data_IF_709340931230
#
_entry.id   IF_709340931230
#
_cell.length_a   1.000
_cell.length_b   1.000
_cell.length_c   1.000
_cell.angle_alpha   90.00
_cell.angle_beta   90.00
_cell.angle_gamma   90.00
#
_symmetry.space_group_name_H-M   'P 1'
#
loop_
_entity.id
_entity.type
_entity.pdbx_description
1 polymer ?
#
# COMPACT_ATOMS: atom_id res chain seq x y z
N UNK A 1 -15.10 41.09 -11.58
CA UNK A 1 -13.89 42.00 -10.68
C UNK A 1 -14.06 41.76 -9.27
N UNK A 2 -14.93 40.47 -9.01
CA UNK A 2 -14.44 39.78 -7.37
C UNK A 2 -13.28 38.76 -7.50
N UNK A 3 -13.00 37.85 -8.94
CA UNK A 3 -12.42 36.93 -9.34
C UNK A 3 -10.95 37.33 -8.91
N UNK A 4 -10.35 38.42 -9.10
CA UNK A 4 -9.05 38.97 -9.71
C UNK A 4 -8.40 39.26 -7.93
N UNK A 5 -9.19 39.75 -6.49
CA UNK A 5 -8.77 39.76 -5.18
C UNK A 5 -8.68 38.68 -4.58
N UNK A 6 -9.39 37.36 -5.18
CA UNK A 6 -9.07 36.13 -4.24
C UNK A 6 -8.19 35.21 -4.29
N UNK A 7 -7.43 35.61 -5.61
CA UNK A 7 -6.16 35.30 -6.26
C UNK A 7 -4.76 35.99 -5.56
N UNK A 8 -4.71 37.07 -5.40
CA UNK A 8 -3.23 37.92 -4.91
C UNK A 8 -3.35 37.75 -3.35
N UNK A 9 -4.42 37.39 -2.08
CA UNK A 9 -4.38 36.34 -0.96
C UNK A 9 -3.70 35.67 -0.85
N UNK A 10 -4.07 34.15 -1.73
CA UNK A 10 -3.83 32.76 -1.75
C UNK A 10 -2.32 32.91 -2.36
N UNK A 11 -2.05 34.00 -3.19
CA UNK A 11 -0.24 33.97 -3.63
C UNK A 11 0.63 34.12 -1.85
N UNK A 12 -0.08 35.31 -1.88
CA UNK A 12 0.87 35.90 -0.34
C UNK A 12 1.17 35.02 0.99
N UNK A 13 0.01 34.26 0.82
CA UNK A 13 0.09 32.44 1.85
C UNK A 13 0.79 31.42 1.62
N UNK A 14 1.06 31.15 0.07
CA UNK A 14 1.94 30.26 -0.46
C UNK A 14 3.19 30.44 -0.28
N UNK A 15 3.82 31.51 -0.61
CA UNK A 15 4.94 31.79 -0.69
C UNK A 15 5.69 32.08 0.88
N UNK A 16 5.58 31.96 1.85
CA UNK A 16 5.70 32.17 3.41
C UNK A 16 6.63 30.50 3.71
N UNK A 17 7.38 30.06 2.89
CA UNK A 17 8.28 28.75 3.50
C UNK A 17 8.51 29.24 5.46
N UNK A 18 7.72 29.05 6.20
CA UNK A 18 8.21 29.15 7.19
C UNK A 18 8.70 27.39 8.16
N UNK A 19 10.08 27.09 8.10
CA UNK A 19 11.30 26.05 8.95
C UNK A 19 9.93 26.11 10.52
N UNK A 20 9.80 24.90 10.89
CA UNK A 20 9.82 25.10 12.42
C UNK A 20 10.84 25.69 13.42
N UNK A 21 10.39 26.45 13.83
CA UNK A 21 11.50 26.88 15.49
C UNK A 21 10.22 27.23 16.27
N UNK A 22 10.75 27.12 16.92
CA UNK A 22 9.95 27.77 18.45
C UNK A 22 10.57 29.02 18.61
N UNK A 23 9.49 30.12 17.82
CA UNK A 23 10.12 31.62 18.19
C UNK A 23 8.98 32.89 17.65
N UNK A 24 8.70 33.83 18.82
CA UNK A 24 7.84 34.55 19.11
C UNK A 24 7.87 35.99 17.64
N UNK A 25 7.06 35.78 16.91
CA UNK A 25 7.29 36.95 15.66
C UNK A 25 6.83 38.12 15.77
N UNK A 26 7.46 39.34 15.75
CA UNK A 26 6.94 40.40 15.92
C UNK A 26 6.77 40.96 14.87
N UNK A 27 5.53 41.39 14.43
CA UNK A 27 4.92 41.94 13.18
C UNK A 27 5.45 43.61 13.36
N UNK A 28 6.81 43.57 12.65
CA UNK A 28 6.93 45.01 12.11
C UNK A 28 7.18 45.09 11.04
N UNK A 29 6.50 45.89 10.02
CA UNK A 29 6.43 46.13 8.99
C UNK A 29 5.26 45.04 7.89
N UNK A 30 4.27 45.69 7.51
CA UNK A 30 3.29 45.77 6.83
C UNK A 30 3.00 47.03 6.22
N UNK A 31 3.27 47.96 4.97
CA UNK A 31 3.03 48.87 4.59
C UNK A 31 1.43 49.69 4.98
N UNK A 32 1.58 51.05 5.21
CA UNK A 32 0.84 51.80 5.64
C UNK A 32 -0.51 52.12 4.61
N UNK A 33 -1.31 51.07 4.00
CA UNK A 33 -2.22 51.31 2.90
C UNK A 33 -2.76 50.43 3.03
N UNK A 34 -4.25 50.71 3.45
CA UNK A 34 -5.32 49.88 4.08
C UNK A 34 -5.89 50.32 4.90
N UNK A 35 -5.18 50.82 6.18
CA UNK A 35 -6.02 50.96 7.69
C UNK A 35 -6.62 52.53 7.59
N UNK A 36 -7.97 52.38 6.72
CA UNK A 36 -9.28 53.05 6.77
C UNK A 36 -10.42 52.96 5.99
N UNK A 37 -11.59 52.23 6.76
CA UNK A 37 -12.58 51.45 6.40
C UNK A 37 -12.82 50.39 5.99
N UNK A 38 -12.55 49.37 7.08
CA UNK A 38 -12.97 48.29 7.26
C UNK A 38 -13.27 47.69 8.71
N UNK A 39 -13.24 48.24 9.42
CA UNK A 39 -13.65 48.29 10.76
C UNK A 39 -15.24 48.75 11.67
N UNK A 40 -16.05 48.26 10.88
CA UNK A 40 -17.45 48.30 11.42
C UNK A 40 -18.44 47.13 10.02
N UNK A 41 -18.17 46.30 10.29
CA UNK A 41 -19.80 45.68 10.62
C UNK A 41 -19.19 43.81 11.58
N UNK A 42 -20.05 43.54 12.55
CA UNK A 42 -19.86 41.75 12.53
C UNK A 42 -18.51 41.05 12.49
N UNK A 43 -17.72 40.72 13.31
CA UNK A 43 -17.17 39.82 13.39
C UNK A 43 -17.64 39.24 14.74
N UNK A 44 -18.25 37.95 14.74
CA UNK A 44 -18.98 37.28 15.91
C UNK A 44 -17.31 36.43 16.37
N UNK A 45 -16.90 36.99 17.40
CA UNK A 45 -15.49 36.47 18.17
C UNK A 45 -16.62 35.00 18.56
N UNK A 46 -15.04 33.91 18.35
CA UNK A 46 -15.96 32.53 19.11
C UNK A 46 -15.50 32.78 20.50
N UNK A 47 -16.25 32.16 21.62
CA UNK A 47 -16.56 32.35 23.02
C UNK A 47 -15.14 32.31 23.49
N UNK A 48 -14.01 32.12 23.25
CA UNK A 48 -12.88 32.12 23.85
C UNK A 48 -12.07 33.19 23.00
N UNK A 49 -12.36 34.85 23.69
CA UNK A 49 -11.57 35.69 23.25
C UNK A 49 -10.63 35.98 24.53
N UNK A 50 -9.59 36.09 24.63
CA UNK A 50 -8.86 36.51 25.81
C UNK A 50 -8.83 38.51 25.81
N UNK A 51 -9.05 38.94 27.13
CA UNK A 51 -9.07 40.58 27.00
C UNK A 51 -7.90 41.39 25.64
N UNK A 52 -8.55 42.25 25.22
CA UNK A 52 -7.80 43.41 24.33
C UNK A 52 -7.31 44.17 25.13
N UNK A 53 -6.71 44.70 25.02
CA UNK A 53 -5.89 45.85 25.12
C UNK A 53 -5.38 47.34 24.15
N UNK A 54 -6.34 48.42 24.54
CA UNK A 54 -6.58 49.45 23.77
C UNK A 54 -5.04 50.27 24.13
N UNK A 55 -4.06 50.95 23.39
CA UNK A 55 -3.30 51.99 23.65
C UNK A 55 -3.84 53.36 23.04
N UNK A 56 -3.03 54.02 23.88
CA UNK A 56 -3.66 55.90 23.51
C UNK A 56 -3.48 56.34 22.36
N UNK A 57 -2.43 55.46 21.42
CA UNK A 57 -2.10 55.98 20.02
C UNK A 57 -2.65 55.14 19.07
N UNK A 58 -3.79 54.53 19.33
CA UNK A 58 -4.58 53.74 18.41
C UNK A 58 -4.04 52.17 18.14
N UNK A 59 -3.18 52.11 18.43
CA UNK A 59 -2.89 50.09 18.75
C UNK A 59 -4.01 49.82 19.74
N UNK A 60 -3.61 48.39 19.29
CA UNK A 60 -4.52 47.54 20.20
C UNK A 60 -3.76 46.15 19.74
N UNK A 61 -3.50 45.59 21.13
CA UNK A 61 -2.86 43.94 21.23
C UNK A 61 -4.25 42.86 21.30
N UNK A 62 -4.21 42.04 20.37
CA UNK A 62 -5.32 41.05 20.65
C UNK A 62 -4.18 39.72 20.66
N UNK A 63 -4.23 39.12 22.18
CA UNK A 63 -3.95 38.18 22.44
C UNK A 63 -5.01 36.51 21.95
N UNK A 64 -4.53 36.54 20.96
CA UNK A 64 -4.67 34.59 20.56
C UNK A 64 -4.43 34.21 21.34
N UNK A 65 -4.98 33.29 22.56
CA UNK A 65 -4.47 32.04 23.02
C UNK A 65 -4.79 30.96 22.54
N UNK A 66 -4.57 30.67 21.60
CA UNK A 66 -4.50 29.35 20.84
C UNK A 66 -4.54 28.16 22.07
N UNK A 67 -5.73 27.32 21.88
CA UNK A 67 -6.15 26.26 23.07
C UNK A 67 -4.36 25.29 22.38
N UNK A 68 -4.11 25.40 23.68
CA UNK A 68 -2.42 24.02 23.85
C UNK A 68 -3.51 22.59 22.62
N UNK A 69 -3.15 22.39 21.74
CA UNK A 69 -3.57 21.51 20.86
C UNK A 69 -4.53 21.03 20.96
N UNK A 70 -5.57 21.38 20.53
CA UNK A 70 -7.09 20.86 20.65
C UNK A 70 -7.12 19.92 19.11
N UNK A 71 -6.06 19.21 18.82
CA UNK A 71 -5.37 19.00 17.43
C UNK A 71 -5.65 17.14 17.65
N UNK A 72 -6.26 16.43 18.80
CA UNK A 72 -6.27 15.03 19.55
C UNK A 72 -7.40 14.20 19.80
N UNK A 73 -8.39 15.35 19.56
CA UNK A 73 -9.50 14.85 20.15
C UNK A 73 -10.65 14.84 19.37
N UNK A 74 -10.15 13.21 18.82
CA UNK A 74 -11.23 12.54 18.11
C UNK A 74 -12.44 12.29 18.35
N UNK A 75 -13.71 13.30 17.25
CA UNK A 75 -15.05 13.10 17.40
C UNK A 75 -15.40 11.40 17.95
N UNK A 76 -16.28 12.00 19.47
CA UNK A 76 -16.72 10.44 19.88
C UNK A 76 -17.39 9.14 19.06
N UNK A 77 -16.93 8.18 19.04
CA UNK A 77 -17.61 7.02 18.27
C UNK A 77 -16.39 6.62 16.86
N UNK A 78 -15.69 8.03 16.95
CA UNK A 78 -14.86 7.59 15.22
C UNK A 78 -13.67 7.27 15.30
N UNK A 79 -13.41 6.32 14.33
CA UNK A 79 -12.03 5.65 14.29
C UNK A 79 -11.11 6.77 12.92
N UNK A 80 -10.07 6.53 13.49
CA UNK A 80 -9.04 7.21 12.81
C UNK A 80 -8.17 6.39 12.31
N UNK A 81 -7.80 5.99 11.36
CA UNK A 81 -6.39 5.13 10.37
C UNK A 81 -5.22 5.83 10.04
N UNK A 82 -4.47 6.07 10.57
CA UNK A 82 -3.05 6.41 10.40
C UNK A 82 -1.98 5.70 9.83
N UNK A 83 -1.58 5.71 8.35
CA UNK A 83 -1.01 4.57 7.42
C UNK A 83 1.09 5.36 7.61
N UNK A 84 1.72 4.36 8.08
CA UNK A 84 3.03 4.65 8.19
C UNK A 84 3.77 4.00 7.21
N UNK A 85 4.84 4.19 6.44
CA UNK A 85 5.55 3.17 5.50
C UNK A 85 6.21 3.14 6.41
N UNK A 86 6.91 1.40 6.46
CA UNK A 86 7.21 0.58 7.21
C UNK A 86 8.93 0.67 7.33
N UNK A 87 9.56 1.28 5.74
CA UNK A 87 10.85 1.54 5.87
C UNK A 87 11.66 2.50 6.17
N UNK A 88 10.06 3.90 5.78
CA UNK A 88 11.17 5.15 5.81
C UNK A 88 10.16 5.52 7.43
N UNK A 89 9.51 4.99 8.21
CA UNK A 89 8.58 5.47 9.24
C UNK A 89 7.60 7.05 8.98
N UNK A 90 7.87 7.40 7.60
CA UNK A 90 6.81 8.46 7.11
C UNK A 90 5.74 8.09 6.47
N UNK A 91 4.74 9.50 7.05
CA UNK A 91 3.36 9.36 6.56
C UNK A 91 3.17 8.88 5.04
N UNK A 92 2.38 7.90 4.46
CA UNK A 92 1.96 7.83 3.15
C UNK A 92 1.25 8.51 2.80
N UNK A 93 1.85 9.25 1.86
CA UNK A 93 0.40 10.30 0.96
C UNK A 93 -0.64 9.64 0.58
N UNK A 94 -1.76 10.69 0.69
CA UNK A 94 -3.13 10.05 0.47
C UNK A 94 -3.17 9.76 -0.92
N UNK A 95 -2.25 10.72 -2.23
CA UNK A 95 -2.65 10.44 -4.04
C UNK A 95 -1.86 9.03 -4.24
N UNK A 96 -1.09 8.18 -3.79
CA UNK A 96 -0.86 7.15 -3.96
C UNK A 96 -1.98 5.71 -3.27
N UNK A 97 -3.37 6.82 -3.18
CA UNK A 97 -4.36 5.52 -2.70
C UNK A 97 -5.27 5.38 -4.09
N UNK A 98 -5.11 6.27 -4.75
CA UNK A 98 -5.66 6.16 -6.50
C UNK A 98 -5.38 5.11 -7.21
N UNK A 99 -3.80 5.03 -6.95
CA UNK A 99 -3.60 3.81 -8.23
C UNK A 99 -3.19 2.61 -7.14
N UNK A 100 -2.80 2.84 -5.88
CA UNK A 100 -2.08 1.35 -5.07
C UNK A 100 -3.19 1.79 -3.77
N UNK A 101 -4.53 1.17 -4.13
CA UNK A 101 -5.70 1.21 -2.64
C UNK A 101 -5.64 0.00 -2.12
N UNK A 102 -5.32 0.83 -0.86
CA UNK A 102 -4.50 -0.20 0.67
C UNK A 102 -5.92 -0.49 1.40
N UNK A 103 -6.18 -2.14 1.90
CA UNK A 103 -7.23 -1.84 2.55
C UNK A 103 -7.31 -2.71 3.84
N UNK A 104 -7.70 -2.72 5.09
CA UNK A 104 -7.61 -3.78 6.12
C UNK A 104 -9.29 -4.15 6.11
N UNK A 105 -9.09 -5.44 6.95
CA UNK A 105 -10.13 -5.96 7.15
C UNK A 105 -10.65 -6.50 8.99
N UNK A 106 -11.38 -6.16 9.32
CA UNK A 106 -11.70 -6.74 10.74
C UNK A 106 -12.62 -7.82 10.94
N UNK A 107 -12.33 -8.67 11.59
CA UNK A 107 -13.68 -10.01 11.88
C UNK A 107 -13.73 -10.03 13.82
N UNK A 108 -14.63 -10.12 13.78
CA UNK A 108 -15.01 -10.53 15.54
C UNK A 108 -16.68 -10.53 16.01
N UNK A 109 -16.62 -11.44 17.19
CA UNK A 109 -17.70 -11.84 17.19
C UNK A 109 -18.44 -11.14 18.74
N UNK A 110 -19.65 -10.76 18.51
CA UNK A 110 -20.45 -9.89 19.23
C UNK A 110 -21.11 -10.49 20.19
N UNK A 111 -22.21 -10.67 21.05
CA UNK A 111 -22.76 -11.05 21.39
C UNK A 111 -24.63 -10.02 20.95
N UNK A 112 -25.21 -10.77 20.58
CA UNK A 112 -26.39 -10.12 20.10
C UNK A 112 -27.79 -9.77 21.17
N UNK A 113 -27.54 -8.13 20.77
CA UNK A 113 -28.49 -7.20 21.67
C UNK A 113 -29.79 -7.87 21.32
N UNK A 114 -30.41 -7.96 20.48
CA UNK A 114 -32.16 -8.86 20.23
C UNK A 114 -32.21 -10.41 20.86
N UNK A 115 -30.87 -10.97 21.43
CA UNK A 115 -31.01 -12.16 22.26
C UNK A 115 -29.86 -12.69 22.48
N UNK A 116 -29.74 -12.03 23.97
CA UNK A 116 -28.51 -12.22 24.60
C UNK A 116 -28.55 -13.59 25.34
N UNK A 117 -27.14 -14.05 25.00
CA UNK A 117 -26.51 -15.38 25.04
C UNK A 117 -26.43 -16.43 23.93
N UNK A 118 -26.46 -15.42 22.62
CA UNK A 118 -26.37 -15.89 21.02
C UNK A 118 -24.89 -14.74 20.44
N UNK A 119 -24.75 -15.67 19.63
CA UNK A 119 -23.58 -14.85 19.41
C UNK A 119 -23.46 -14.89 17.84
N UNK A 120 -22.83 -13.66 17.13
CA UNK A 120 -22.20 -13.55 15.58
C UNK A 120 -21.24 -13.00 15.18
N UNK A 121 -20.81 -13.69 14.78
CA UNK A 121 -19.13 -13.31 13.84
C UNK A 121 -19.66 -12.15 12.90
N UNK A 122 -18.91 -10.89 12.90
CA UNK A 122 -18.96 -10.27 12.01
C UNK A 122 -18.00 -10.02 11.59
N UNK A 123 -17.53 -9.01 9.88
CA UNK A 123 -16.46 -9.06 9.30
C UNK A 123 -16.36 -7.44 8.71
N UNK A 124 -15.63 -6.92 8.52
CA UNK A 124 -16.15 -5.62 7.96
C UNK A 124 -14.52 -5.02 7.41
N UNK A 125 -14.53 -4.64 5.96
CA UNK A 125 -13.50 -3.77 5.09
C UNK A 125 -13.90 -2.55 5.46
N UNK A 126 -12.16 -2.14 5.22
CA UNK A 126 -12.48 -0.94 5.28
C UNK A 126 -10.99 -0.14 4.55
N UNK A 127 -11.65 0.76 3.65
CA UNK A 127 -10.55 1.14 2.49
C UNK A 127 -10.40 2.73 2.58
N UNK A 128 -9.47 3.38 2.81
CA UNK A 128 -8.92 4.69 3.58
C UNK A 128 -8.73 5.22 1.69
N UNK A 129 -9.46 6.53 1.60
CA UNK A 129 -8.98 7.44 0.84
C UNK A 129 -8.28 8.69 1.05
N UNK A 130 -7.96 8.38 2.03
CA UNK A 130 -6.88 9.63 2.82
C UNK A 130 -5.92 9.27 3.96
N UNK A 131 -5.15 9.66 4.33
CA UNK A 131 -4.04 9.79 5.51
C UNK A 131 -3.73 11.06 6.17
N UNK A 132 -4.25 10.78 7.47
CA UNK A 132 -4.93 10.18 7.81
C UNK A 132 -6.50 10.00 7.46
N UNK A 133 -7.10 8.83 7.80
CA UNK A 133 -8.64 8.73 7.01
C UNK A 133 -9.42 8.72 8.80
N UNK A 134 -10.98 9.37 8.41
CA UNK A 134 -11.58 9.34 9.42
C UNK A 134 -12.77 8.13 9.41
N UNK A 135 -13.15 7.25 9.82
CA UNK A 135 -14.43 6.38 9.13
C UNK A 135 -15.11 6.79 10.86
N UNK A 136 -16.65 7.20 10.24
CA UNK A 136 -17.52 7.25 11.00
C UNK A 136 -18.76 5.53 11.56
N UNK A 137 -17.71 4.81 12.23
CA UNK A 137 -18.12 3.68 12.60
C UNK A 137 -17.40 3.29 13.87
N UNK A 138 -18.29 3.01 15.12
CA UNK A 138 -18.26 2.37 16.32
C UNK A 138 -16.88 1.54 16.53
N UNK A 139 -15.82 1.28 15.62
CA UNK A 139 -14.87 0.17 15.73
C UNK A 139 -14.46 0.12 17.22
N UNK A 140 -14.63 1.19 18.24
CA UNK A 140 -14.25 1.17 19.22
C UNK A 140 -14.67 0.33 20.29
N UNK A 141 -16.64 0.37 20.57
CA UNK A 141 -17.16 -0.60 20.74
C UNK A 141 -16.94 -2.29 20.56
N UNK A 142 -17.06 -2.06 19.16
CA UNK A 142 -17.32 -3.64 18.60
C UNK A 142 -15.29 -4.22 18.97
N UNK A 143 -14.22 -3.48 19.15
CA UNK A 143 -13.29 -3.94 19.67
C UNK A 143 -13.17 -4.78 21.12
N UNK A 144 -14.08 -3.58 22.10
CA UNK A 144 -14.05 -3.67 23.54
C UNK A 144 -15.06 -4.77 24.16
N UNK A 145 -16.21 -5.01 22.56
CA UNK A 145 -17.08 -5.91 23.68
C UNK A 145 -17.05 -7.62 22.82
N UNK A 146 -16.37 -7.51 21.40
CA UNK A 146 -16.02 -8.61 21.08
C UNK A 146 -15.23 -9.54 21.86
N UNK A 147 -15.03 -11.33 21.83
CA UNK A 147 -14.08 -11.87 22.33
C UNK A 147 -13.08 -12.45 21.27
N UNK A 148 -13.25 -12.25 20.09
CA UNK A 148 -12.50 -12.57 19.14
C UNK A 148 -12.23 -11.72 18.03
N UNK A 149 -11.87 -10.15 18.74
CA UNK A 149 -11.51 -9.33 17.60
C UNK A 149 -10.45 -9.72 17.02
N UNK A 150 -10.11 -9.35 15.33
CA UNK A 150 -8.83 -9.75 14.78
C UNK A 150 -8.69 -9.53 13.51
N UNK A 151 -7.49 -8.39 13.38
CA UNK A 151 -7.45 -7.41 12.29
C UNK A 151 -6.63 -8.24 11.50
N UNK A 152 -7.50 -8.43 9.68
CA UNK A 152 -6.91 -8.82 8.45
C UNK A 152 -6.25 -7.88 7.34
N UNK A 153 -5.27 -8.35 6.67
CA UNK A 153 -5.47 -7.36 5.54
C UNK A 153 -3.76 -6.20 5.25
N UNK A 154 -2.82 -6.50 6.59
CA UNK A 154 -2.08 -5.72 6.65
C UNK A 154 -1.04 -6.10 8.12
N UNK A 155 0.06 -5.56 7.93
CA UNK A 155 0.71 -5.59 9.78
C UNK A 155 -0.65 -5.25 11.38
N UNK A 156 -0.30 -6.29 12.05
CA UNK A 156 -1.08 -5.65 12.91
C UNK A 156 -0.94 -4.21 13.27
N UNK A 157 -1.97 -3.33 13.53
CA UNK A 157 -2.11 -2.13 13.76
C UNK A 157 -1.38 -1.73 15.28
N UNK A 158 -0.83 -1.06 15.67
CA UNK A 158 -0.67 -0.39 17.34
C UNK A 158 -2.25 0.29 17.16
N UNK A 159 -3.46 0.10 18.53
CA UNK A 159 -4.28 0.07 18.62
C UNK A 159 -4.57 1.29 19.80
N UNK A 160 -5.16 2.57 19.96
CA UNK A 160 -5.46 3.28 21.05
C UNK A 160 -6.65 3.64 20.80
N UNK A 161 -6.84 2.93 21.83
CA UNK A 161 -9.08 3.56 22.67
C UNK A 161 -9.00 4.65 23.53
N UNK A 162 -9.75 5.07 23.10
CA UNK A 162 -9.90 7.03 24.21
C UNK A 162 -11.15 6.50 25.52
N UNK A 163 -11.25 7.39 26.15
CA UNK A 163 -12.53 7.06 27.18
C UNK A 163 -13.72 7.84 26.45
N UNK A 164 -13.86 8.87 25.03
CA UNK A 164 -15.25 9.07 24.38
C UNK A 164 -15.14 8.21 23.41
N UNK A 165 -15.19 6.93 23.50
CA UNK A 165 -15.74 6.00 22.50
C UNK A 165 -14.66 5.82 21.37
N UNK A 166 -13.61 6.84 20.89
CA UNK A 166 -13.08 6.92 19.44
C UNK A 166 -11.76 6.24 20.05
N UNK A 167 -11.14 5.57 18.56
CA UNK A 167 -10.23 4.76 18.16
C UNK A 167 -9.04 5.45 17.30
N UNK A 168 -8.13 4.86 17.71
CA UNK A 168 -6.90 5.28 16.62
C UNK A 168 -5.98 3.72 16.47
N UNK A 169 -6.04 3.97 15.07
CA UNK A 169 -5.28 2.65 14.45
C UNK A 169 -4.28 3.45 13.41
N UNK A 170 -2.71 2.68 14.11
CA UNK A 170 -1.73 3.18 13.32
C UNK A 170 -1.36 2.24 12.63
N UNK A 171 -0.99 1.93 11.85
CA UNK A 171 -0.42 1.04 10.68
C UNK A 171 0.95 1.18 10.10
N UNK A 172 1.87 0.28 10.69
CA UNK A 172 3.14 0.75 9.47
C UNK A 172 3.30 -0.49 8.81
N UNK A 173 3.23 -0.06 7.30
CA UNK A 173 2.98 -1.34 6.26
C UNK A 173 3.47 -0.29 5.36
N UNK A 174 3.52 -1.57 4.06
CA UNK A 174 4.53 -1.57 3.54
C UNK A 174 3.44 -1.56 1.59
N UNK A 175 3.43 -0.11 1.09
CA UNK A 175 3.32 -0.03 0.20
C UNK A 175 3.89 -0.62 -1.35
N UNK A 176 3.67 -1.75 -1.77
CA UNK A 176 4.52 -2.34 -3.03
C UNK A 176 4.08 -0.91 -4.01
N UNK A 177 4.73 -0.56 -4.80
CA UNK A 177 4.77 0.41 -6.47
C UNK A 177 4.59 -1.16 -7.11
N UNK A 178 4.18 -1.08 -8.16
CA UNK A 178 4.35 -2.74 -9.13
C UNK A 178 5.78 -2.33 -9.88
N UNK A 179 5.81 -1.43 -10.47
CA UNK A 179 7.21 -1.46 -11.50
C UNK A 179 6.86 -1.50 -12.72
N UNK A 180 5.98 -1.93 -12.91
CA UNK A 180 5.37 -1.85 -14.23
C UNK A 180 4.59 -0.79 -15.05
N UNK A 181 6.04 -0.18 -15.66
CA UNK A 181 5.74 1.49 -16.27
C UNK A 181 5.06 1.61 -17.65
N UNK A 182 5.07 0.21 -18.40
CA UNK A 182 5.08 0.21 -19.79
C UNK A 182 3.68 -0.31 -19.90
N UNK A 183 2.99 -1.04 -18.82
CA UNK A 183 1.68 -1.43 -18.87
C UNK A 183 2.20 -3.35 -19.48
N UNK A 184 2.67 -4.14 -19.51
CA UNK A 184 2.94 -5.08 -20.03
C UNK A 184 2.36 -5.93 -18.87
N UNK A 185 2.34 -5.86 -17.90
CA UNK A 185 1.80 -6.68 -16.49
C UNK A 185 2.58 -7.48 -15.68
N UNK A 186 4.14 -7.33 -16.04
CA UNK A 186 4.73 -7.40 -15.33
C UNK A 186 6.03 -6.20 -15.51
N UNK A 187 7.34 -7.16 -13.84
CA UNK A 187 7.85 -5.94 -13.74
C UNK A 187 9.33 -6.56 -14.12
N UNK A 188 10.17 -5.72 -14.84
CA UNK A 188 11.62 -6.49 -15.20
C UNK A 188 12.34 -5.67 -16.22
N UNK A 189 13.16 -5.88 -16.61
CA UNK A 189 14.54 -4.78 -16.86
C UNK A 189 13.73 -3.81 -17.83
N UNK A 190 12.85 -4.15 -18.65
CA UNK A 190 12.06 -3.30 -19.78
C UNK A 190 11.48 -2.36 -18.92
N UNK A 191 11.03 -2.51 -17.93
CA UNK A 191 10.37 -1.42 -17.10
C UNK A 191 11.53 -0.25 -16.87
N UNK A 192 12.55 -0.61 -16.28
CA UNK A 192 13.73 0.11 -15.73
C UNK A 192 14.57 0.39 -16.88
N UNK A 193 15.00 0.17 -17.84
CA UNK A 193 14.99 0.70 -19.10
C UNK A 193 14.18 1.72 -19.88
N UNK A 194 12.72 1.91 -19.59
CA UNK A 194 11.76 2.57 -20.03
C UNK A 194 11.84 4.17 -19.04
N UNK A 195 12.31 3.78 -18.20
CA UNK A 195 12.25 4.63 -17.50
C UNK A 195 13.41 5.71 -17.53
N UNK A 196 14.68 4.87 -17.89
CA UNK A 196 15.98 5.29 -17.78
C UNK A 196 16.31 5.86 -19.57
N UNK A 197 15.02 5.12 -20.17
CA UNK A 197 15.06 6.48 -21.54
C UNK A 197 13.59 7.63 -21.33
N UNK A 198 13.11 7.30 -20.61
CA UNK A 198 12.11 8.58 -20.13
C UNK A 198 12.72 9.84 -19.38
N UNK A 199 13.67 9.28 -18.20
CA UNK A 199 14.46 10.25 -17.77
C UNK A 199 15.84 11.59 -18.75
N UNK A 200 16.28 10.43 -20.00
CA UNK A 200 17.08 11.08 -20.79
C UNK A 200 16.11 11.90 -21.63
N UNK A 201 15.11 12.05 -22.09
CA UNK A 201 14.09 13.08 -22.69
C UNK A 201 14.21 12.30 -23.49
N UNK A 202 13.95 11.05 -24.01
CA UNK A 202 13.98 10.25 -25.58
C UNK A 202 12.65 10.70 -25.90
N UNK A 203 11.96 11.18 -26.72
CA UNK A 203 10.69 10.48 -27.70
C UNK A 203 10.26 9.00 -27.54
N UNK A 204 9.18 9.10 -27.00
CA UNK A 204 8.41 8.00 -27.15
C UNK A 204 8.75 6.74 -26.04
N UNK A 205 9.62 7.24 -24.86
CA UNK A 205 9.98 6.00 -24.21
C UNK A 205 9.27 5.29 -23.70
N UNK A 206 7.65 4.72 -24.15
CA UNK A 206 6.93 4.04 -23.78
C UNK A 206 6.21 3.81 -22.16
N UNK A 207 6.60 4.85 -21.37
CA UNK A 207 6.45 5.64 -20.09
C UNK A 207 4.46 5.82 -20.21
N UNK A 208 4.29 4.81 -19.68
CA UNK A 208 3.04 4.73 -19.44
C UNK A 208 2.26 5.08 -18.04
N UNK A 209 2.56 4.44 -17.13
CA UNK A 209 2.55 4.75 -15.66
C UNK A 209 3.38 4.68 -14.80
N UNK A 210 4.06 6.39 -14.83
CA UNK A 210 4.78 7.09 -13.91
C UNK A 210 4.83 6.59 -12.67
N UNK A 211 3.92 7.04 -11.72
CA UNK A 211 3.09 6.24 -10.26
C UNK A 211 3.84 5.09 -10.26
N UNK A 212 3.63 4.13 -11.12
CA UNK A 212 4.24 2.62 -10.93
C UNK A 212 5.62 2.47 -10.52
N UNK A 213 6.82 3.79 -10.87
CA UNK A 213 7.82 3.73 -11.10
C UNK A 213 8.37 4.60 -9.60
N UNK A 214 7.47 4.96 -8.72
CA UNK A 214 8.10 6.06 -7.98
C UNK A 214 8.14 4.94 -6.56
N UNK A 215 9.01 4.54 -6.60
CA UNK A 215 9.41 3.46 -5.96
C UNK A 215 9.86 4.35 -4.65
N UNK A 216 10.21 5.58 -3.85
CA UNK A 216 10.48 6.16 -2.98
C UNK A 216 8.87 7.15 -2.49
N UNK A 217 8.28 6.86 -3.23
CA UNK A 217 6.86 7.50 -2.92
C UNK A 217 6.81 8.64 -2.03
N UNK A 218 7.75 9.86 -3.23
CA UNK A 218 7.84 10.92 -2.99
C UNK A 218 7.06 12.13 -3.82
N UNK A 219 6.36 11.10 -4.84
CA UNK A 219 5.35 12.02 -6.15
C UNK A 219 6.32 12.58 -6.61
N UNK A 220 7.44 12.23 -7.17
CA UNK A 220 8.29 12.87 -8.17
C UNK A 220 9.09 11.64 -8.61
N UNK A 221 9.22 11.08 -10.14
CA UNK A 221 10.03 10.82 -10.70
C UNK A 221 11.71 10.78 -11.43
N UNK A 222 12.28 10.16 -10.59
CA UNK A 222 14.19 10.98 -10.72
C UNK A 222 14.88 9.54 -10.75
N UNK A 223 15.98 9.75 -10.62
CA UNK A 223 17.01 9.08 -10.90
C UNK A 223 17.10 7.98 -9.23
N UNK A 224 16.95 8.69 -8.53
CA UNK A 224 16.67 7.46 -7.22
C UNK A 224 15.95 6.48 -7.07
N UNK A 225 14.11 6.70 -8.05
CA UNK A 225 13.60 5.62 -8.50
C UNK A 225 14.29 4.40 -9.24
N UNK A 226 14.95 5.39 -10.21
CA UNK A 226 15.80 4.22 -11.25
C UNK A 226 16.49 3.04 -9.83
N UNK A 227 17.36 3.55 -9.09
CA UNK A 227 17.97 2.85 -8.22
C UNK A 227 17.45 1.97 -7.41
N UNK A 228 16.18 2.30 -7.02
CA UNK A 228 15.51 1.88 -6.37
C UNK A 228 15.13 0.38 -7.10
N UNK A 229 14.57 0.86 -8.26
CA UNK A 229 13.72 -0.52 -9.46
C UNK A 229 15.23 -1.31 -9.61
N UNK A 230 15.98 -1.04 -10.32
CA UNK A 230 17.57 -1.93 -10.34
C UNK A 230 18.01 -2.50 -9.21
N UNK A 231 17.78 -2.03 -7.85
CA UNK A 231 17.75 -3.00 -6.68
C UNK A 231 17.01 -3.85 -6.75
N UNK A 232 15.70 -3.30 -6.84
CA UNK A 232 14.74 -4.26 -6.81
C UNK A 232 14.89 -5.51 -7.18
N UNK A 233 15.24 -5.51 -8.73
CA UNK A 233 15.38 -6.66 -9.92
C UNK A 233 16.59 -7.23 -9.43
N UNK A 234 17.81 -6.67 -9.17
CA UNK A 234 19.02 -7.28 -8.97
C UNK A 234 18.59 -8.17 -7.30
N UNK A 235 17.91 -7.77 -6.42
CA UNK A 235 17.48 -8.85 -5.27
C UNK A 235 16.88 -9.63 -5.31
N UNK A 236 15.73 -9.64 -6.64
CA UNK A 236 14.98 -10.68 -7.24
C UNK A 236 16.32 -11.64 -7.70
N UNK A 237 16.74 -11.40 -8.28
CA UNK A 237 17.87 -12.42 -8.91
C UNK A 237 18.79 -12.67 -7.96
N UNK A 238 19.35 -12.30 -6.89
CA UNK A 238 20.01 -13.00 -5.84
C UNK A 238 18.96 -13.73 -5.07
N UNK A 239 17.84 -13.25 -4.78
CA UNK A 239 17.32 -13.92 -3.59
C UNK A 239 15.94 -14.93 -4.76
N UNK A 240 16.30 -15.18 -5.68
CA UNK A 240 16.14 -16.80 -6.55
C UNK A 240 15.95 -17.98 -6.08
N UNK A 241 14.71 -19.13 -6.42
CA UNK A 241 14.65 -20.11 -6.03
C UNK A 241 15.85 -21.05 -6.80
N UNK A 242 16.15 -21.79 -6.47
CA UNK A 242 16.74 -23.27 -7.02
C UNK A 242 16.54 -24.11 -7.65
N UNK A 243 15.42 -24.48 -6.55
CA UNK A 243 14.01 -24.98 -7.14
C UNK A 243 12.67 -24.88 -6.85
N UNK A 244 11.58 -24.99 -7.66
CA UNK A 244 10.45 -24.66 -7.04
C UNK A 244 9.34 -25.77 -7.63
N UNK A 245 9.22 -25.86 -6.45
CA UNK A 245 7.97 -27.66 -6.30
C UNK A 245 6.32 -26.77 -6.37
N UNK A 246 5.55 -27.14 -7.23
CA UNK A 246 4.42 -26.69 -7.19
C UNK A 246 3.14 -28.05 -7.25
N UNK A 247 2.35 -27.98 -5.86
CA UNK A 247 1.51 -29.16 -6.29
C UNK A 247 0.03 -28.29 -6.20
N UNK A 248 -1.01 -28.45 -7.03
CA UNK A 248 -2.42 -27.64 -6.85
C UNK A 248 -3.60 -28.80 -7.17
N UNK A 249 -4.47 -28.88 -6.58
CA UNK A 249 -5.53 -29.82 -6.32
C UNK A 249 -6.98 -28.57 -6.67
N UNK A 250 -8.19 -29.30 -7.24
CA UNK A 250 -9.10 -28.51 -7.00
C UNK A 250 -10.17 -28.21 -8.69
N UNK A 251 -10.94 -27.30 -8.89
CA UNK A 251 -11.45 -27.24 -9.91
C UNK A 251 -12.80 -27.91 -10.09
N UNK A 252 -13.24 -28.18 -10.71
CA UNK A 252 -14.65 -28.15 -11.00
C UNK A 252 -14.37 -29.85 -11.64
N UNK A 253 -13.01 -30.46 -12.53
CA UNK A 253 -12.93 -31.12 -13.08
C UNK A 253 -11.92 -32.07 -11.71
N UNK A 254 -11.62 -31.82 -10.70
CA UNK A 254 -10.83 -32.44 -9.78
C UNK A 254 -9.48 -32.83 -9.96
N UNK A 255 -8.75 -31.47 -10.27
CA UNK A 255 -7.14 -31.29 -11.05
C UNK A 255 -6.44 -32.22 -10.12
N UNK A 256 -5.18 -32.33 -9.71
CA UNK A 256 -4.32 -33.42 -8.95
C UNK A 256 -2.94 -33.53 -9.62
N UNK A 257 -2.07 -31.59 -9.99
CA UNK A 257 -1.00 -32.00 -10.68
C UNK A 257 0.14 -31.75 -9.70
N UNK A 258 1.29 -31.80 -10.08
CA UNK A 258 2.65 -31.88 -9.58
C UNK A 258 3.56 -30.72 -10.56
N UNK A 259 4.14 -30.04 -10.31
CA UNK A 259 5.13 -29.49 -11.18
C UNK A 259 6.47 -29.36 -10.23
N UNK A 260 8.11 -29.47 -10.87
CA UNK A 260 8.70 -29.35 -10.24
C UNK A 260 9.75 -28.56 -11.19
N UNK A 261 9.88 -27.54 -11.17
CA UNK A 261 11.21 -26.43 -11.85
C UNK A 261 12.81 -26.84 -11.24
N UNK A 262 13.96 -27.21 -11.77
CA UNK A 262 15.04 -27.83 -11.07
C UNK A 262 16.11 -27.11 -12.03
N UNK A 263 17.55 -27.21 -11.30
CA UNK A 263 18.47 -27.62 -12.38
C UNK A 263 19.56 -28.69 -12.18
N UNK A 264 20.35 -29.31 -13.12
CA UNK A 264 21.03 -30.21 -12.44
C UNK A 264 22.60 -30.53 -13.48
N UNK A 265 23.47 -30.53 -13.48
CA UNK A 265 24.49 -30.41 -14.36
C UNK A 265 24.45 -29.39 -15.52
N UNK A 266 24.21 -28.71 -15.16
CA UNK A 266 24.42 -27.02 -15.93
C UNK A 266 23.09 -27.50 -16.60
N UNK A 267 22.40 -28.31 -16.85
CA UNK A 267 20.82 -28.71 -17.57
C UNK A 267 19.73 -27.62 -16.78
N UNK A 268 18.91 -27.57 -17.68
CA UNK A 268 17.05 -26.98 -16.38
C UNK A 268 16.22 -27.86 -17.06
N UNK A 269 15.45 -27.97 -15.81
CA UNK A 269 14.55 -29.23 -16.25
C UNK A 269 13.11 -28.75 -15.65
N UNK A 270 12.02 -29.26 -16.31
CA UNK A 270 10.70 -29.28 -15.34
C UNK A 270 9.92 -30.53 -15.53
N UNK A 271 9.86 -30.94 -14.44
CA UNK A 271 9.14 -32.36 -14.53
C UNK A 271 7.49 -32.06 -13.50
N UNK A 272 6.97 -32.72 -14.66
CA UNK A 272 5.22 -32.61 -14.60
C UNK A 272 4.56 -33.80 -14.54
N UNK A 273 3.92 -34.37 -13.51
CA UNK A 273 2.90 -35.29 -12.92
C UNK A 273 1.50 -34.73 -13.18
N UNK A 274 0.66 -35.55 -13.33
CA UNK A 274 -0.59 -35.94 -13.59
C UNK A 274 -1.37 -36.70 -12.21
N UNK A 275 -1.63 -36.36 -11.58
CA UNK A 275 -1.39 -37.18 -10.53
C UNK A 275 -2.87 -37.94 -10.85
N UNK A 276 -4.11 -37.28 -11.02
CA UNK A 276 -5.35 -38.19 -11.39
C UNK A 276 -5.59 -39.38 -11.97
N UNK A 277 -4.21 -39.78 -12.93
CA UNK A 277 -4.34 -41.10 -13.69
C UNK A 277 -2.67 -41.97 -13.23
N UNK A 278 -2.01 -41.37 -12.74
CA UNK A 278 -0.82 -42.04 -12.35
C UNK A 278 -0.01 -42.51 -13.22
N UNK A 279 0.08 -41.75 -14.75
CA UNK A 279 0.95 -41.78 -15.56
C UNK A 279 2.48 -41.78 -15.30
N UNK A 280 3.21 -41.35 -14.10
CA UNK A 280 4.05 -41.20 -13.90
C UNK A 280 4.63 -40.31 -14.44
N UNK A 281 5.83 -39.53 -14.22
CA UNK A 281 6.15 -37.77 -14.18
C UNK A 281 6.56 -37.96 -15.66
N UNK A 282 6.13 -36.89 -16.13
CA UNK A 282 7.48 -36.63 -17.59
C UNK A 282 8.50 -35.39 -16.92
N UNK A 283 9.49 -35.85 -17.94
CA UNK A 283 10.76 -34.52 -17.59
C UNK A 283 10.88 -33.74 -18.88
N UNK A 284 10.87 -32.45 -19.35
CA UNK A 284 11.33 -31.69 -20.06
C UNK A 284 12.60 -30.78 -19.65
N UNK A 285 13.34 -30.62 -20.44
CA UNK A 285 14.64 -29.68 -20.56
C UNK A 285 14.03 -28.50 -21.10
N UNK A 286 14.62 -27.31 -20.75
CA UNK A 286 14.27 -26.30 -20.92
C UNK A 286 15.69 -25.53 -21.09
N UNK A 287 15.52 -24.09 -22.15
CA UNK A 287 16.43 -23.31 -22.03
C UNK A 287 16.97 -22.44 -20.65
N UNK A 288 18.06 -22.37 -20.37
CA UNK A 288 18.14 -21.15 -19.45
C UNK A 288 17.58 -19.63 -19.06
N UNK A 289 17.29 -18.96 -20.53
CA UNK A 289 16.19 -18.19 -20.14
C UNK A 289 14.82 -18.33 -19.68
N UNK A 290 14.18 -19.87 -19.94
CA UNK A 290 13.04 -20.12 -19.75
C UNK A 290 13.27 -19.98 -18.13
N UNK A 291 14.15 -21.10 -17.96
CA UNK A 291 14.23 -21.22 -16.43
C UNK A 291 14.77 -19.95 -15.26
N UNK A 292 15.47 -19.35 -15.61
CA UNK A 292 15.89 -17.81 -15.33
C UNK A 292 13.79 -17.28 -15.01
N UNK A 293 13.80 -16.93 -16.30
CA UNK A 293 12.34 -16.38 -16.03
C UNK A 293 11.07 -16.52 -14.93
N UNK A 294 11.40 -18.00 -15.23
CA UNK A 294 10.45 -18.43 -13.76
C UNK A 294 11.09 -18.52 -12.54
N UNK A 295 12.19 -18.59 -12.45
CA UNK A 295 12.47 -18.60 -10.83
C UNK A 295 12.96 -16.87 -10.66
N UNK A 296 12.91 -15.88 -11.56
CA UNK A 296 13.03 -14.24 -10.87
C UNK A 296 11.82 -13.98 -11.10
N UNK A 297 10.45 -14.62 -10.93
CA UNK A 297 9.23 -14.13 -10.78
C UNK A 297 9.03 -13.43 -9.39
N UNK A 298 7.89 -12.55 -9.64
CA UNK A 298 7.90 -12.00 -8.03
C UNK A 298 7.31 -12.33 -7.46
N UNK A 299 7.48 -13.66 -6.89
CA UNK A 299 6.65 -14.46 -5.84
C UNK A 299 6.24 -13.99 -4.17
N UNK A 300 6.98 -12.59 -3.66
CA UNK A 300 6.76 -12.13 -2.71
C UNK A 300 5.36 -11.49 -2.95
N UNK A 301 5.62 -11.02 -3.92
CA UNK A 301 4.19 -9.86 -4.48
C UNK A 301 3.31 -10.80 -4.35
N UNK A 302 3.00 -12.29 -4.93
CA UNK A 302 1.84 -12.99 -5.11
C UNK A 302 1.92 -13.64 -3.67
N UNK A 303 2.63 -13.92 -2.78
CA UNK A 303 2.11 -14.41 -1.57
C UNK A 303 2.23 -13.31 -0.72
N UNK A 304 2.17 -12.21 -0.73
CA UNK A 304 1.64 -10.98 -0.19
C UNK A 304 0.69 -10.68 -0.44
N UNK A 305 -0.09 -10.46 -1.63
CA UNK A 305 -1.98 -10.44 -1.97
C UNK A 305 -2.53 -11.60 -1.67
N UNK A 306 -1.69 -12.62 -1.31
CA UNK A 306 -2.49 -13.97 -0.65
C UNK A 306 -2.90 -13.51 0.67
N UNK A 307 -1.65 -13.27 1.26
CA UNK A 307 -1.94 -13.20 2.79
C UNK A 307 -3.27 -12.24 2.72
N UNK A 308 -2.77 -11.14 2.03
CA UNK A 308 -3.91 -9.34 2.20
C UNK A 308 -5.34 -10.32 1.72
N UNK A 309 -5.43 -11.01 0.89
CA UNK A 309 -7.39 -11.21 0.66
C UNK A 309 -7.86 -12.29 1.25
N UNK A 310 -7.05 -12.81 2.02
CA UNK A 310 -7.57 -14.04 2.70
C UNK A 310 -9.20 -14.68 2.41
N UNK A 311 -9.70 -15.25 1.92
CA UNK A 311 -10.73 -15.79 1.73
C UNK A 311 -11.90 -14.88 0.61
N UNK A 312 -12.00 -14.47 -0.50
CA UNK A 312 -13.06 -14.33 -1.75
C UNK A 312 -13.63 -15.59 -1.39
N UNK A 313 -14.92 -15.79 -0.64
CA UNK A 313 -15.20 -17.00 -0.32
C UNK A 313 -16.31 -17.96 -1.67
N UNK A 314 -16.10 -18.91 -2.23
CA UNK A 314 -16.80 -20.09 -2.59
C UNK A 314 -17.03 -19.93 -4.49
N UNK A 315 -16.46 -21.13 -5.11
CA UNK A 315 -16.93 -21.82 -6.07
C UNK A 315 -15.79 -22.51 -6.69
N UNK A 316 -15.73 -23.40 -6.52
CA UNK A 316 -14.82 -24.74 -7.35
C UNK A 316 -13.29 -24.21 -7.19
N UNK A 317 -13.00 -24.12 -5.85
CA UNK A 317 -11.37 -23.24 -5.34
C UNK A 317 -10.02 -24.60 -5.94
N UNK A 318 -9.29 -23.62 -6.77
CA UNK A 318 -8.12 -24.35 -7.38
C UNK A 318 -7.05 -24.29 -5.54
N UNK A 319 -6.43 -25.12 -5.08
CA UNK A 319 -5.64 -24.86 -4.14
C UNK A 319 -4.15 -25.19 -4.31
N UNK A 320 -2.89 -24.51 -4.16
CA UNK A 320 -1.80 -24.65 -4.37
C UNK A 320 -1.02 -24.97 -3.01
N UNK A 321 -0.15 -25.61 -3.51
CA UNK A 321 0.77 -26.04 -2.11
C UNK A 321 2.35 -26.44 -2.90
N UNK A 322 3.20 -24.51 -2.33
CA UNK A 322 4.65 -24.87 -3.29
C UNK A 322 5.51 -24.54 -1.82
N UNK A 323 6.53 -24.71 -2.56
CA UNK A 323 7.73 -25.39 -1.72
C UNK A 323 8.68 -24.51 -2.87
N UNK A 324 9.58 -23.64 -2.24
CA UNK A 324 10.61 -23.07 -2.93
C UNK A 324 11.88 -23.78 -1.42
N UNK A 325 12.75 -24.15 -2.81
CA UNK A 325 14.53 -24.38 -2.48
C UNK A 325 15.26 -23.43 -2.79
N UNK A 326 16.13 -22.80 -2.04
CA UNK A 326 17.05 -21.62 -2.23
C UNK A 326 18.42 -22.58 -2.03
N UNK A 327 19.30 -21.91 -2.31
CA UNK A 327 21.08 -22.49 -2.73
C UNK A 327 21.47 -22.59 -1.31
N UNK A 328 21.18 -22.56 -0.04
CA UNK A 328 21.65 -22.69 0.91
C UNK A 328 20.98 -23.95 1.23
N UNK A 329 20.16 -24.22 0.87
CA UNK A 329 19.34 -25.42 0.95
C UNK A 329 18.20 -25.35 2.08
N UNK A 330 17.71 -23.95 1.96
CA UNK A 330 16.59 -24.04 3.31
C UNK A 330 15.07 -24.31 2.29
N UNK A 331 14.35 -24.01 2.71
CA UNK A 331 12.83 -24.43 2.12
C UNK A 331 11.83 -23.19 2.83
N UNK A 332 10.99 -22.61 1.54
CA UNK A 332 9.62 -21.56 2.33
C UNK A 332 8.56 -22.40 1.81
N UNK A 333 7.88 -22.18 2.46
CA UNK A 333 5.84 -23.04 1.70
C UNK A 333 5.17 -22.14 2.20
N UNK A 334 3.97 -22.20 1.16
CA UNK A 334 3.00 -20.99 0.75
C UNK A 334 1.51 -21.73 0.28
N UNK A 335 0.74 -21.18 0.45
CA UNK A 335 -0.67 -21.62 -0.13
C UNK A 335 -1.08 -20.50 -0.89
N UNK A 336 -0.06 -19.62 -1.09
CA UNK A 336 -0.64 -18.51 -1.98
C UNK A 336 -0.64 -18.88 -3.08
N UNK A 337 -1.74 -18.13 -4.35
CA UNK A 337 -2.36 -18.77 -5.45
C UNK A 337 -0.85 -18.50 -6.51
N UNK A 338 -0.72 -19.65 -6.74
CA UNK A 338 0.60 -19.77 -8.06
C UNK A 338 0.18 -19.54 -9.64
N UNK A 339 -0.87 -18.99 -9.89
CA UNK A 339 -1.91 -19.28 -11.16
C UNK A 339 -0.94 -18.72 -12.23
N UNK A 340 -0.39 -17.18 -11.89
CA UNK A 340 1.13 -16.49 -12.89
C UNK A 340 2.07 -17.17 -13.05
N UNK A 341 2.43 -18.13 -11.67
CA UNK A 341 3.51 -18.80 -12.02
C UNK A 341 3.69 -20.01 -12.78
N UNK A 342 2.18 -20.76 -12.65
CA UNK A 342 1.86 -22.13 -13.49
C UNK A 342 1.78 -21.97 -14.86
N UNK A 343 1.36 -20.39 -15.18
CA UNK A 343 1.07 -20.10 -16.84
C UNK A 343 2.31 -20.05 -17.17
N UNK A 344 3.48 -19.48 -16.53
CA UNK A 344 5.10 -19.26 -16.88
C UNK A 344 5.85 -20.54 -17.60
N UNK A 345 5.38 -21.47 -16.19
CA UNK A 345 5.75 -22.50 -16.57
C UNK A 345 5.23 -23.78 -17.82
N UNK A 346 3.76 -23.57 -17.72
CA UNK A 346 3.58 -23.98 -19.25
C UNK A 346 3.77 -23.62 -20.45
N UNK A 347 3.60 -22.59 -20.20
CA UNK A 347 4.66 -21.72 -21.74
C UNK A 347 5.82 -22.19 -22.16
N UNK A 348 6.82 -22.36 -20.86
CA UNK A 348 7.94 -22.69 -21.48
C UNK A 348 7.98 -24.21 -21.65
N UNK A 349 7.20 -25.00 -21.19
CA UNK A 349 7.00 -26.33 -21.46
C UNK A 349 6.42 -26.67 -22.68
N UNK A 350 5.55 -25.95 -23.02
CA UNK A 350 4.99 -25.82 -24.56
C UNK A 350 5.83 -25.43 -25.90
N UNK A 351 6.67 -24.61 -25.40
CA UNK A 351 7.89 -24.31 -26.24
C UNK A 351 8.68 -25.07 -26.56
N UNK A 352 9.27 -26.01 -25.32
CA UNK A 352 10.62 -26.52 -25.37
C UNK A 352 9.72 -28.29 -25.88
N UNK A 353 8.61 -28.40 -25.74
CA UNK A 353 8.16 -29.50 -26.15
C UNK A 353 7.86 -29.79 -27.54
N UNK A 354 7.73 -28.81 -28.54
CA UNK A 354 7.63 -28.26 -29.93
C UNK A 354 8.62 -28.13 -30.60
N UNK A 355 9.64 -28.16 -30.04
CA UNK A 355 11.24 -28.13 -30.52
C UNK A 355 11.54 -29.86 -30.65
N UNK A 356 11.19 -30.70 -30.20
CA UNK A 356 10.78 -32.24 -29.84
C UNK A 356 10.42 -33.07 -31.29
N UNK A 357 9.88 -32.27 -32.26
CA UNK A 357 9.15 -32.68 -33.35
C UNK A 357 9.88 -32.69 -34.74
#
# INVERSE_FOLDING_TARGET
MRAKKLTAALTAALTAVIPFSSGSIRMTELPAVCAENALYDSFILPENSGKAGKYDNGAADAGFRLKKEAGNELMPGTVRVTLFDCNTGKLIQAGLFEHHPWTFKVEYTIENTDEPGTWSGKHKEFKPDSNPCIFDFDLADCFIRSTDFQFYGAEQPEVTVYDNGSMDLVFNTKIRVSGNINSDYEFNIADAVTLHNWLLGKPDSGLKNWEQADFNLDSRLDVFDLCLMRKSLVSREENAPVSLSIVWTGGFFGMHKALKVYNKDDAYFIEYEDLNYGKGAVTIEISEQDHHDIMTLDYDTMIDRYNISLKQAFSDDIYYSTVFTYADGSEVKTTANMASAVSRIEEAMRKNSADMT
#
